data_IF_106275318822
#
_entry.id   IF_106275318822
#
_cell.length_a   1.000
_cell.length_b   1.000
_cell.length_c   1.000
_cell.angle_alpha   90.00
_cell.angle_beta   90.00
_cell.angle_gamma   90.00
#
_symmetry.space_group_name_H-M   'P 1'
#
loop_
_entity.id
_entity.type
_entity.pdbx_description
1 polymer ?
#
# COMPACT_ATOMS: atom_id res chain seq x y z
N UNK A 1 -18.83 20.72 13.50
CA UNK A 1 -18.68 21.28 13.66
C UNK A 1 -17.65 20.42 12.78
N UNK A 2 -17.58 20.30 12.33
CA UNK A 2 -17.11 20.42 11.97
C UNK A 2 -15.97 19.45 11.73
N UNK A 3 -15.30 19.22 12.12
CA UNK A 3 -14.63 17.89 11.99
C UNK A 3 -15.06 17.14 11.45
N UNK A 4 -15.92 16.60 11.38
CA UNK A 4 -16.50 15.43 10.84
C UNK A 4 -15.98 15.35 9.38
N UNK A 5 -16.58 16.67 8.76
CA UNK A 5 -16.05 16.87 7.43
C UNK A 5 -14.88 16.17 7.19
N UNK A 6 -13.87 16.38 8.07
CA UNK A 6 -12.55 16.37 7.92
C UNK A 6 -12.14 15.01 7.64
N UNK A 7 -13.02 13.86 8.98
CA UNK A 7 -13.16 12.70 8.41
C UNK A 7 -13.01 11.87 7.04
N UNK A 8 -14.23 12.84 6.61
CA UNK A 8 -14.40 12.64 5.61
C UNK A 8 -14.04 13.20 4.00
N UNK A 9 -13.28 14.46 4.68
CA UNK A 9 -12.47 14.44 3.45
C UNK A 9 -10.96 14.12 3.53
N UNK A 10 -11.00 13.10 4.56
CA UNK A 10 -9.63 12.25 4.71
C UNK A 10 -9.12 11.75 3.69
N UNK A 11 -7.97 12.06 2.97
CA UNK A 11 -7.02 11.70 1.96
C UNK A 11 -7.36 10.23 2.06
N UNK A 12 -8.05 9.58 1.13
CA UNK A 12 -7.76 8.19 1.23
C UNK A 12 -6.20 7.68 0.83
N UNK A 13 -5.46 8.59 0.03
CA UNK A 13 -4.59 8.51 -0.33
C UNK A 13 -3.10 8.82 0.64
N UNK A 14 -3.64 9.02 1.77
CA UNK A 14 -2.73 8.96 3.27
C UNK A 14 -3.26 8.00 3.45
N UNK A 15 -4.29 7.55 3.89
CA UNK A 15 -4.72 6.27 4.52
C UNK A 15 -4.43 5.20 4.03
N UNK A 16 -4.24 5.21 2.58
CA UNK A 16 -3.91 3.99 2.01
C UNK A 16 -2.50 3.80 2.15
N UNK A 17 -1.70 4.94 1.75
CA UNK A 17 0.09 4.85 2.23
C UNK A 17 0.35 4.12 3.23
N UNK A 18 -0.45 4.97 4.44
CA UNK A 18 -0.04 4.25 5.50
C UNK A 18 -0.14 2.18 5.90
N UNK A 19 -1.71 2.32 5.22
CA UNK A 19 -2.05 0.78 5.20
C UNK A 19 -0.71 0.39 4.37
N UNK A 20 0.04 0.72 3.20
CA UNK A 20 0.58 -0.19 2.07
C UNK A 20 2.14 0.28 2.99
N UNK A 21 2.27 1.00 3.93
CA UNK A 21 3.88 1.16 4.39
C UNK A 21 3.74 -0.07 5.49
N UNK A 22 2.28 -0.11 6.37
CA UNK A 22 2.70 -1.09 7.31
C UNK A 22 2.83 -2.66 6.97
N UNK A 23 1.79 -2.85 5.48
CA UNK A 23 2.19 -4.04 5.23
C UNK A 23 3.37 -4.11 4.70
N UNK A 24 4.29 -3.49 4.31
CA UNK A 24 5.26 -3.85 3.42
C UNK A 24 6.93 -4.04 5.01
N UNK A 25 6.21 -3.15 5.84
CA UNK A 25 6.79 -3.33 7.30
C UNK A 25 7.09 -5.11 7.91
N UNK A 26 5.45 -5.47 7.93
CA UNK A 26 5.63 -6.63 8.24
C UNK A 26 5.66 -7.84 7.59
N UNK A 27 5.97 -7.71 5.96
CA UNK A 27 6.01 -8.49 5.09
C UNK A 27 7.32 -8.31 4.84
N UNK A 28 7.89 -7.38 4.93
CA UNK A 28 9.67 -7.41 4.42
C UNK A 28 10.59 -7.74 6.02
N UNK A 29 9.66 -7.25 7.24
CA UNK A 29 10.17 -7.50 8.36
C UNK A 29 11.08 -6.58 8.97
N UNK A 30 10.88 -5.13 8.07
CA UNK A 30 11.87 -4.00 8.03
C UNK A 30 10.97 -3.11 8.64
N UNK A 31 11.37 -2.80 10.10
CA UNK A 31 10.41 -1.47 10.91
C UNK A 31 10.90 -0.37 10.42
N UNK A 32 11.92 0.25 9.73
CA UNK A 32 12.20 1.36 9.46
C UNK A 32 11.93 1.83 8.31
N UNK A 33 11.11 0.92 7.30
CA UNK A 33 10.38 0.96 6.05
C UNK A 33 10.25 1.95 5.91
N UNK A 34 9.73 3.26 4.92
CA UNK A 34 8.64 4.27 5.33
C UNK A 34 7.80 4.40 3.33
N UNK A 35 7.32 5.53 3.16
CA UNK A 35 6.20 5.64 2.09
C UNK A 35 7.06 5.60 0.73
N UNK A 36 8.72 5.84 0.79
CA UNK A 36 9.40 6.08 -0.24
C UNK A 36 10.53 4.47 -0.32
N UNK A 37 10.40 3.89 0.65
CA UNK A 37 11.47 3.02 0.45
C UNK A 37 10.98 1.72 -0.60
N UNK A 38 12.02 1.28 -1.49
CA UNK A 38 11.99 0.68 -2.50
C UNK A 38 11.78 -0.92 -2.28
N UNK A 39 10.88 -1.42 -2.31
CA UNK A 39 10.60 -2.94 -2.65
C UNK A 39 11.45 -3.66 -2.86
N UNK A 40 12.67 -3.41 -3.79
CA UNK A 40 14.07 -4.25 -4.25
C UNK A 40 14.78 -4.06 -3.36
N UNK A 41 14.97 -3.10 -2.93
CA UNK A 41 16.25 -2.47 -2.01
C UNK A 41 16.31 -3.19 -0.63
N UNK A 42 15.05 -3.51 -0.14
CA UNK A 42 15.12 -4.32 1.04
C UNK A 42 14.61 -5.41 0.70
N UNK A 43 14.97 -6.18 0.22
CA UNK A 43 15.32 -7.80 -0.25
C UNK A 43 13.89 -8.12 -0.20
N UNK A 44 12.95 -7.92 -1.43
CA UNK A 44 11.68 -7.72 -1.78
C UNK A 44 11.99 -9.45 -3.18
N UNK A 45 11.01 -10.30 -3.32
CA UNK A 45 10.81 -11.15 -4.18
C UNK A 45 9.69 -11.71 -4.55
N UNK A 46 9.38 -12.32 -5.19
CA UNK A 46 8.59 -12.84 -6.16
C UNK A 46 7.25 -13.12 -4.67
N UNK A 47 7.76 -13.79 -3.52
CA UNK A 47 6.49 -14.43 -2.47
C UNK A 47 6.98 -13.12 -1.62
N UNK A 48 7.07 -11.93 -1.37
CA UNK A 48 7.24 -11.33 -0.50
C UNK A 48 5.57 -10.16 -1.34
N UNK A 49 6.08 -10.07 -2.82
CA UNK A 49 5.28 -9.65 -3.26
C UNK A 49 3.90 -9.93 -3.11
N UNK A 50 3.47 -11.38 -3.43
CA UNK A 50 2.58 -12.20 -2.84
C UNK A 50 1.84 -12.15 -1.97
N UNK A 51 2.76 -12.03 -0.97
CA UNK A 51 2.46 -11.43 0.35
C UNK A 51 1.50 -10.34 0.69
N UNK A 52 2.43 -9.04 0.02
CA UNK A 52 1.86 -8.02 0.23
C UNK A 52 0.32 -8.12 -0.42
N UNK A 53 0.49 -7.98 -1.68
CA UNK A 53 -1.06 -8.09 -2.74
C UNK A 53 -1.67 -8.66 -1.74
N UNK A 54 -1.46 -10.10 -0.86
CA UNK A 54 -2.91 -11.12 -0.11
C UNK A 54 -3.27 -10.34 0.95
N UNK A 55 -2.26 -9.32 1.61
CA UNK A 55 -2.36 -8.44 2.47
C UNK A 55 -3.45 -7.56 2.48
N UNK A 56 -3.12 -6.90 1.10
CA UNK A 56 -3.94 -5.66 0.52
C UNK A 56 -4.99 -6.06 0.26
N UNK A 57 -5.44 -6.90 -0.74
CA UNK A 57 -6.77 -7.72 -1.14
C UNK A 57 -7.48 -8.07 0.20
N UNK A 58 -7.01 -8.54 1.14
CA UNK A 58 -7.64 -8.82 2.64
C UNK A 58 -8.31 -7.63 3.20
N UNK A 59 -7.52 -6.57 3.18
CA UNK A 59 -8.14 -5.77 3.76
C UNK A 59 -9.16 -4.59 3.34
N UNK A 60 -8.82 -4.63 1.75
CA UNK A 60 -9.04 -3.70 0.85
C UNK A 60 -10.28 -4.30 0.12
N UNK A 61 -10.42 -5.62 -0.15
CA UNK A 61 -11.50 -6.57 -0.62
C UNK A 61 -11.76 -6.14 -2.09
N UNK A 62 -10.59 -5.81 -2.78
CA UNK A 62 -9.87 -5.71 -3.99
C UNK A 62 -9.25 -6.61 -4.48
N UNK A 63 -9.24 -6.84 -5.60
CA UNK A 63 -8.09 -7.86 -6.21
C UNK A 63 -7.00 -7.03 -6.61
N UNK A 64 -5.68 -7.58 -6.34
CA UNK A 64 -4.34 -6.70 -6.41
C UNK A 64 -3.13 -7.26 -6.91
N UNK A 65 -3.28 -6.77 -8.16
CA UNK A 65 -2.41 -7.62 -9.23
C UNK A 65 -0.71 -7.32 -8.50
N UNK A 66 -0.12 -8.40 -8.57
CA UNK A 66 1.53 -8.93 -8.04
C UNK A 66 2.05 -7.62 -8.98
N UNK A 67 1.92 -7.71 -10.45
CA UNK A 67 2.73 -7.22 -11.12
C UNK A 67 2.75 -5.43 -10.32
N UNK A 68 1.54 -4.97 -9.88
CA UNK A 68 2.18 -3.71 -9.46
C UNK A 68 2.94 -3.54 -8.57
N UNK A 69 3.17 -5.02 -8.09
CA UNK A 69 4.22 -4.38 -6.51
C UNK A 69 5.72 -4.25 -7.41
N UNK A 70 5.72 -4.93 -8.58
CA UNK A 70 6.66 -4.91 -9.37
C UNK A 70 7.22 -3.50 -10.39
N UNK A 71 5.77 -3.24 -10.42
CA UNK A 71 6.13 -1.63 -11.19
C UNK A 71 6.04 -0.13 -10.55
N UNK A 72 5.63 -0.38 -9.10
CA UNK A 72 5.36 0.40 -8.33
C UNK A 72 6.29 0.43 -6.72
N UNK A 73 7.24 -0.10 -6.89
CA UNK A 73 8.09 -0.50 -5.72
C UNK A 73 7.89 -0.04 -4.64
N UNK A 74 7.61 1.53 -4.53
CA UNK A 74 7.47 2.24 -3.15
C UNK A 74 6.05 1.92 -2.81
N UNK A 75 5.84 2.31 -1.50
CA UNK A 75 4.64 2.04 -0.70
C UNK A 75 3.92 3.18 -1.43
N UNK A 76 4.82 4.45 -1.52
CA UNK A 76 3.49 5.65 -1.71
C UNK A 76 3.07 5.61 -3.65
N UNK A 77 3.97 4.84 -4.43
CA UNK A 77 3.36 4.83 -5.74
C UNK A 77 2.83 3.54 -5.88
N UNK A 78 2.59 1.96 -5.07
CA UNK A 78 1.71 1.13 -5.47
C UNK A 78 0.47 2.04 -4.93
N UNK A 79 0.55 3.04 -3.54
CA UNK A 79 -0.77 3.21 -3.28
C UNK A 79 -1.45 4.51 -4.19
N UNK A 80 -0.71 4.63 -4.39
CA UNK A 80 -1.13 5.76 -5.70
C UNK A 80 -1.90 5.06 -6.87
N UNK A 81 -1.36 4.39 -7.27
CA UNK A 81 -1.57 3.06 -8.49
C UNK A 81 -3.20 2.42 -7.68
N UNK A 82 -3.09 1.73 -6.54
CA UNK A 82 -4.38 1.37 -6.24
C UNK A 82 -5.74 2.03 -6.11
N UNK A 83 -4.99 3.58 -5.43
CA UNK A 83 -6.20 4.25 -5.26
C UNK A 83 -6.93 4.59 -6.59
N UNK A 84 -6.29 5.24 -7.52
CA UNK A 84 -6.89 5.64 -8.78
C UNK A 84 -7.14 4.41 -10.00
N UNK A 85 -6.70 2.83 -9.46
CA UNK A 85 -6.87 2.23 -10.09
C UNK A 85 -8.29 0.90 -9.66
N UNK A 86 -7.94 0.58 -8.55
CA UNK A 86 -8.86 -0.03 -8.00
C UNK A 86 -9.76 0.32 -7.17
N UNK A 87 -8.96 0.99 -5.85
CA UNK A 87 -10.33 1.36 -5.18
C UNK A 87 -10.74 2.78 -5.84
N UNK A 88 -12.45 2.48 -6.77
CA UNK A 88 -12.78 3.55 -6.54
C UNK A 88 -14.13 4.02 -5.65
N UNK A 89 -14.36 5.05 -5.83
CA UNK A 89 -15.37 5.90 -4.99
C UNK A 89 -16.42 6.43 -5.48
#
# INVERSE_FOLDING_TARGET
>A
MTSTQNLTAQPVGTALTELVVSVYRETLGVAELDEASDFYEWGGDSLTAFRITARLEETLGVEVPVALVFAYPSPADLASVVESDLVQV
#
